data_IF_097045669948
#
_entry.id   IF_097045669948
#
_cell.length_a   1.000
_cell.length_b   1.000
_cell.length_c   1.000
_cell.angle_alpha   90.00
_cell.angle_beta   90.00
_cell.angle_gamma   90.00
#
_symmetry.space_group_name_H-M   'P 1'
#
loop_
_entity.id
_entity.type
_entity.pdbx_description
1 polymer ?
#
# COMPACT_ATOMS: atom_id res chain seq x y z
N UNK A 1 15.54 -19.49 17.38
CA UNK A 1 15.63 -18.67 16.31
C UNK A 1 14.46 -18.82 15.80
N UNK A 2 13.44 -17.50 16.09
CA UNK A 2 12.33 -17.68 15.32
C UNK A 2 12.29 -16.80 14.11
N UNK A 3 12.00 -17.72 12.75
CA UNK A 3 11.88 -16.78 11.23
C UNK A 3 10.78 -15.91 11.49
N UNK A 4 10.93 -14.46 11.71
CA UNK A 4 9.57 -13.60 11.68
C UNK A 4 9.69 -13.00 9.82
N UNK A 5 8.98 -13.61 9.46
CA UNK A 5 8.99 -13.44 7.94
C UNK A 5 7.46 -12.45 7.69
N UNK A 6 7.87 -11.37 8.40
CA UNK A 6 6.73 -10.33 8.39
C UNK A 6 6.83 -9.62 6.93
N UNK A 7 7.54 -9.74 5.68
CA UNK A 7 7.65 -9.26 4.84
C UNK A 7 7.50 -10.60 3.29
N UNK A 8 6.37 -10.23 2.46
CA UNK A 8 6.48 -11.48 1.18
C UNK A 8 7.15 -10.95 0.46
N UNK A 9 7.83 -11.72 -0.75
CA UNK A 9 9.18 -11.39 -1.66
C UNK A 9 8.79 -9.71 -2.13
N UNK A 10 10.10 -9.41 -1.74
CA UNK A 10 9.77 -7.64 -2.66
C UNK A 10 9.57 -7.38 -4.13
N UNK A 11 8.31 -6.70 -3.94
CA UNK A 11 7.49 -6.45 -5.44
C UNK A 11 8.40 -6.14 -6.73
N UNK A 12 9.29 -7.20 -7.43
CA UNK A 12 8.94 -6.85 -8.91
C UNK A 12 7.42 -6.68 -9.14
N UNK A 13 7.20 -5.81 -9.55
CA UNK A 13 5.52 -5.17 -9.99
C UNK A 13 5.15 -6.08 -11.12
N UNK A 14 5.61 -7.42 -11.23
CA UNK A 14 5.02 -8.07 -12.60
C UNK A 14 3.25 -8.54 -11.99
N UNK A 15 2.65 -7.35 -12.01
CA UNK A 15 1.35 -7.70 -12.13
C UNK A 15 1.18 -8.48 -13.65
N UNK A 16 0.05 -9.35 -13.02
CA UNK A 16 -0.40 -10.17 -14.57
C UNK A 16 -1.27 -8.81 -15.42
N UNK A 17 -0.71 -8.85 -16.77
CA UNK A 17 -1.25 -8.20 -17.81
C UNK A 17 -3.14 -7.92 -17.46
N UNK A 18 -4.00 -6.91 -17.30
CA UNK A 18 -5.34 -7.02 -16.89
C UNK A 18 -5.20 -6.62 -15.24
N UNK A 19 -4.75 -6.76 -14.33
CA UNK A 19 -4.52 -6.62 -13.33
C UNK A 19 -5.10 -5.41 -12.48
N UNK A 20 -4.02 -4.29 -12.51
CA UNK A 20 -3.54 -3.23 -12.07
C UNK A 20 -5.54 -2.28 -12.91
N UNK A 21 -5.42 -2.47 -14.29
CA UNK A 21 -6.65 -2.15 -15.08
C UNK A 21 -7.62 -2.31 -13.99
N UNK A 22 -8.19 -3.55 -14.00
CA UNK A 22 -9.61 -4.02 -13.37
C UNK A 22 -9.55 -3.94 -12.03
N UNK A 23 -8.59 -3.89 -11.21
CA UNK A 23 -8.33 -4.03 -9.53
C UNK A 23 -7.26 -2.73 -9.16
N UNK A 24 -7.02 -2.16 -9.76
CA UNK A 24 -5.75 -0.53 -9.60
C UNK A 24 -6.46 0.04 -8.53
N UNK A 25 -8.00 0.39 -8.80
CA UNK A 25 -8.79 1.63 -7.62
C UNK A 25 -8.25 0.89 -6.31
N UNK A 26 -8.43 -0.50 -6.04
CA UNK A 26 -8.89 -1.57 -5.09
C UNK A 26 -7.79 -0.69 -4.09
N UNK A 27 -6.00 -0.87 -4.61
CA UNK A 27 -5.11 -0.86 -3.77
C UNK A 27 -5.12 0.60 -3.02
N UNK A 28 -5.97 1.43 -2.92
CA UNK A 28 -6.12 2.34 -1.69
C UNK A 28 -7.68 2.77 -1.45
N UNK A 29 -8.80 1.80 -1.87
CA UNK A 29 -9.41 1.67 -1.08
C UNK A 29 -10.06 1.66 0.74
N UNK A 30 -9.91 2.49 1.19
CA UNK A 30 -10.44 1.46 2.55
C UNK A 30 -11.62 0.42 2.76
N UNK A 31 -11.34 -0.68 3.73
CA UNK A 31 -12.41 -1.54 3.81
C UNK A 31 -12.77 -1.13 5.36
N UNK A 32 -13.82 -0.79 5.71
CA UNK A 32 -14.46 -0.58 7.01
C UNK A 32 -13.66 0.97 7.53
N UNK A 33 -12.80 0.20 8.41
CA UNK A 33 -11.70 0.77 9.82
C UNK A 33 -10.41 0.38 9.06
N UNK A 34 -10.28 -0.63 8.22
CA UNK A 34 -8.81 -0.82 7.63
C UNK A 34 -8.16 0.10 6.23
N UNK A 35 -7.42 0.68 6.64
CA UNK A 35 -6.56 1.87 5.87
C UNK A 35 -5.59 1.65 5.65
N UNK A 36 -4.81 1.27 4.12
CA UNK A 36 -3.57 1.04 3.40
C UNK A 36 -2.66 2.07 3.08
N UNK A 37 -1.30 1.27 4.01
CA UNK A 37 -0.18 1.97 4.14
C UNK A 37 0.81 1.15 3.48
N UNK A 38 1.37 1.61 2.34
CA UNK A 38 2.74 1.01 1.19
C UNK A 38 3.18 2.06 0.43
N UNK A 39 4.32 1.16 -0.11
CA UNK A 39 4.90 2.15 -1.07
C UNK A 39 4.04 2.14 -2.59
N UNK A 40 3.22 0.75 -2.79
CA UNK A 40 3.15 0.54 -3.67
C UNK A 40 1.52 1.31 -3.74
N UNK A 41 0.89 2.20 -2.87
CA UNK A 41 0.20 2.98 -2.46
C UNK A 41 0.51 4.48 -2.42
N UNK A 42 1.48 4.77 -3.15
CA UNK A 42 2.35 5.52 -3.16
C UNK A 42 2.05 6.21 -4.67
N UNK A 43 1.71 7.64 -4.65
CA UNK A 43 1.55 8.23 -6.45
C UNK A 43 2.73 8.57 -6.98
N UNK A 44 3.78 8.88 -5.45
CA UNK A 44 4.93 9.02 -6.45
C UNK A 44 6.21 8.23 -5.40
N UNK A 45 7.09 7.84 -6.17
CA UNK A 45 8.16 6.84 -5.13
C UNK A 45 7.91 5.64 -5.35
N UNK A 46 7.45 5.41 -6.07
CA UNK A 46 6.92 3.48 -5.71
C UNK A 46 8.60 2.77 -5.49
N UNK A 47 8.23 1.66 -4.19
CA UNK A 47 9.34 0.94 -3.87
C UNK A 47 10.86 1.92 -3.27
N UNK A 48 10.49 3.10 -2.68
CA UNK A 48 11.83 3.63 -2.11
C UNK A 48 10.92 3.84 -0.49
N UNK A 49 11.49 4.30 0.31
CA UNK A 49 11.44 4.43 1.53
C UNK A 49 10.83 6.03 1.60
N UNK A 50 10.15 7.00 0.52
CA UNK A 50 9.66 8.50 0.78
C UNK A 50 8.13 7.60 0.11
N UNK A 51 7.90 6.86 -0.77
CA UNK A 51 6.58 6.23 -0.76
C UNK A 51 6.00 5.36 0.56
N UNK A 52 6.93 5.13 1.37
CA UNK A 52 6.42 4.17 2.72
C UNK A 52 5.63 5.41 3.60
N UNK A 53 6.76 6.38 3.61
CA UNK A 53 6.51 7.39 4.50
C UNK A 53 4.90 8.48 4.31
N UNK A 54 5.38 8.91 2.90
CA UNK A 54 3.59 9.29 2.48
C UNK A 54 2.38 8.26 2.97
N UNK A 55 2.33 7.06 2.17
CA UNK A 55 1.30 6.74 2.26
C UNK A 55 0.92 5.92 3.74
N UNK A 56 1.80 6.30 4.64
CA UNK A 56 1.43 6.15 6.24
C UNK A 56 0.61 7.50 6.36
N UNK A 57 1.27 8.83 6.09
CA UNK A 57 0.68 9.72 6.33
C UNK A 57 -0.74 10.05 6.14
N UNK A 58 -0.61 9.83 5.03
CA UNK A 58 -1.89 9.69 4.17
C UNK A 58 -2.70 8.66 5.14
N UNK A 59 -2.45 7.26 5.39
CA UNK A 59 -3.66 6.61 5.68
C UNK A 59 -3.84 6.97 7.30
N UNK A 60 -2.93 7.42 7.78
CA UNK A 60 -3.19 8.15 9.07
C UNK A 60 -4.43 9.35 8.74
N UNK A 61 -4.08 10.07 8.16
CA UNK A 61 -4.98 10.99 7.61
C UNK A 61 -6.70 10.40 7.65
N UNK A 62 -6.81 9.90 6.80
CA UNK A 62 -7.93 8.80 6.41
C UNK A 62 -8.68 8.22 7.78
N UNK A 63 -7.77 8.00 8.84
CA UNK A 63 -8.06 7.33 9.69
C UNK A 63 -8.71 8.81 10.58
N UNK A 64 -7.91 9.64 10.73
CA UNK A 64 -8.27 11.16 11.77
C UNK A 64 -9.71 11.65 11.16
N UNK A 65 -10.16 11.71 9.96
CA UNK A 65 -11.02 12.47 9.22
C UNK A 65 -12.17 11.33 9.22
N UNK A 66 -12.24 9.84 9.49
CA UNK A 66 -13.27 9.27 10.00
C UNK A 66 -13.64 9.11 11.85
N UNK A 67 -12.90 9.67 12.78
CA UNK A 67 -12.93 9.97 13.88
C UNK A 67 -14.04 10.78 14.28
#
# INVERSE_FOLDING_TARGET
>A
MVERRVVGRLLDGAFRPGILTRYGPLLREPFGRVHWARTETSTTSHGAIDGAVRSGERAAAEVLDRA
#
